data_IF_800230368964
#
_entry.id   IF_800230368964
#
_cell.length_a   1.000
_cell.length_b   1.000
_cell.length_c   1.000
_cell.angle_alpha   90.00
_cell.angle_beta   90.00
_cell.angle_gamma   90.00
#
_symmetry.space_group_name_H-M   'P 1'
#
loop_
_entity.id
_entity.type
_entity.pdbx_description
1 polymer ?
#
# COMPACT_ATOMS: atom_id res chain seq x y z
N UNK A 1 -20.92 3.71 39.65
CA UNK A 1 -21.88 2.69 38.72
C UNK A 1 -21.11 2.51 36.95
N UNK A 2 -21.35 1.71 36.68
CA UNK A 2 -20.81 1.11 35.65
C UNK A 2 -22.11 1.06 34.21
N UNK A 3 -22.42 1.54 33.54
CA UNK A 3 -23.56 0.90 32.83
C UNK A 3 -23.14 0.79 30.92
N UNK A 4 -23.39 -0.19 30.61
CA UNK A 4 -22.71 -0.24 28.56
C UNK A 4 -23.75 0.40 28.50
N UNK A 5 -22.94 1.11 27.35
CA UNK A 5 -23.24 2.37 26.18
C UNK A 5 -22.92 1.82 24.76
N UNK A 6 -24.15 0.94 24.35
CA UNK A 6 -23.87 0.79 22.83
C UNK A 6 -23.33 2.18 22.01
N UNK A 7 -22.75 2.11 20.96
CA UNK A 7 -22.82 2.49 20.08
C UNK A 7 -23.56 2.41 18.88
N UNK A 8 -24.76 3.55 18.92
CA UNK A 8 -25.19 3.74 17.92
C UNK A 8 -24.36 4.08 16.89
N UNK A 9 -23.77 5.39 16.91
CA UNK A 9 -23.00 5.84 15.70
C UNK A 9 -21.86 5.45 15.60
N UNK A 10 -21.06 4.91 14.37
CA UNK A 10 -19.88 4.86 14.67
C UNK A 10 -18.96 5.88 14.92
N UNK A 11 -18.77 7.26 14.63
CA UNK A 11 -17.92 8.04 14.50
C UNK A 11 -18.26 8.91 15.72
N UNK A 12 -18.90 8.73 16.85
CA UNK A 12 -19.64 9.46 17.99
C UNK A 12 -19.61 8.83 19.07
N UNK A 13 -18.96 9.25 19.93
CA UNK A 13 -19.14 8.50 21.37
C UNK A 13 -20.48 9.22 22.04
N UNK A 14 -21.06 8.07 22.21
CA UNK A 14 -22.51 9.41 23.15
C UNK A 14 -22.34 9.05 24.05
N UNK A 15 -22.49 10.14 25.18
CA UNK A 15 -22.47 10.04 26.58
C UNK A 15 -24.04 9.97 26.81
N UNK A 16 -23.59 8.69 28.02
CA UNK A 16 -25.51 8.89 28.54
C UNK A 16 -25.69 10.13 29.10
N UNK A 17 -27.05 10.48 29.13
CA UNK A 17 -27.52 11.55 29.97
C UNK A 17 -28.11 11.75 31.72
N UNK A 18 -28.44 10.16 31.49
CA UNK A 18 -28.58 9.78 32.92
C UNK A 18 -28.13 8.84 33.54
N UNK A 19 -27.68 8.19 34.62
CA UNK A 19 -27.01 7.05 35.47
C UNK A 19 -28.49 6.28 35.73
N UNK A 20 -28.82 5.46 34.34
CA UNK A 20 -30.21 4.87 34.92
C UNK A 20 -30.34 3.26 35.93
N UNK A 21 -31.67 3.79 36.98
CA UNK A 21 -31.71 3.00 38.03
C UNK A 21 -32.29 1.08 37.59
N UNK A 22 -32.34 1.19 36.35
CA UNK A 22 -32.93 -0.04 36.30
C UNK A 22 -31.10 -0.85 35.69
N UNK A 23 -30.42 -0.24 35.26
CA UNK A 23 -29.50 -1.03 34.95
C UNK A 23 -28.28 -0.95 36.40
N UNK A 24 -29.16 -0.47 37.29
CA UNK A 24 -28.13 -0.75 38.82
C UNK A 24 -27.35 0.84 39.02
N UNK A 25 -28.16 1.67 38.61
CA UNK A 25 -27.16 3.01 38.71
C UNK A 25 -28.35 4.27 39.27
N UNK A 26 -27.97 5.42 39.95
CA UNK A 26 -28.79 5.67 41.07
C UNK A 26 -29.47 7.13 40.76
N UNK A 27 -30.02 6.92 38.88
CA UNK A 27 -30.87 8.20 38.47
C UNK A 27 -30.70 9.31 38.78
N UNK A 28 -29.17 9.86 38.44
CA UNK A 28 -28.61 11.26 38.47
C UNK A 28 -28.27 11.73 36.88
N UNK A 29 -28.98 12.79 36.71
CA UNK A 29 -28.29 13.34 35.51
C UNK A 29 -27.33 14.45 35.48
N UNK A 30 -26.47 14.20 34.22
CA UNK A 30 -25.09 14.58 33.71
C UNK A 30 -25.66 16.24 33.93
N UNK A 31 -24.82 16.97 34.67
CA UNK A 31 -24.74 18.51 34.93
C UNK A 31 -26.02 19.04 35.92
N UNK A 32 -26.71 18.21 36.28
CA UNK A 32 -27.30 18.27 37.80
C UNK A 32 -26.26 19.06 38.45
N UNK A 33 -26.78 19.66 40.10
CA UNK A 33 -26.82 20.12 41.01
C UNK A 33 -25.48 19.73 41.44
N UNK A 34 -25.64 18.16 41.64
CA UNK A 34 -23.99 17.72 42.44
C UNK A 34 -22.60 17.32 41.24
N UNK A 35 -23.23 17.61 40.16
CA UNK A 35 -21.83 17.84 39.79
C UNK A 35 -21.32 16.21 38.56
N UNK A 36 -22.55 15.53 38.62
CA UNK A 36 -22.19 14.44 38.05
C UNK A 36 -21.58 14.15 36.22
N UNK A 37 -20.42 13.90 36.13
CA UNK A 37 -19.86 13.38 35.30
C UNK A 37 -20.12 11.85 34.62
N UNK A 38 -19.91 11.58 33.70
CA UNK A 38 -19.45 10.08 33.12
C UNK A 38 -17.81 10.37 32.62
N UNK A 39 -17.48 9.13 33.03
CA UNK A 39 -16.02 8.99 32.52
C UNK A 39 -15.98 7.51 32.08
N UNK A 40 -15.31 7.70 30.77
CA UNK A 40 -15.28 6.20 29.60
C UNK A 40 -13.97 4.92 30.56
N UNK A 41 -14.80 4.26 31.12
CA UNK A 41 -14.08 3.07 31.10
C UNK A 41 -13.35 2.28 30.23
N UNK A 42 -11.99 2.80 29.97
CA UNK A 42 -11.64 2.00 28.69
C UNK A 42 -11.29 0.68 29.17
N UNK A 43 -10.74 -0.04 30.43
CA UNK A 43 -10.43 -1.59 30.57
C UNK A 43 -12.03 -2.07 30.27
N UNK A 44 -12.47 -1.94 30.55
CA UNK A 44 -14.01 -2.81 30.67
C UNK A 44 -14.85 -2.32 29.33
N UNK A 45 -14.37 -1.36 27.96
CA UNK A 45 -14.50 -0.96 26.86
C UNK A 45 -14.47 -2.10 26.04
N UNK A 46 -15.81 -2.74 25.23
CA UNK A 46 -15.14 -3.13 23.50
C UNK A 46 -14.24 -2.19 22.70
N UNK A 47 -13.46 -2.73 22.13
CA UNK A 47 -12.55 -1.60 21.12
C UNK A 47 -12.30 -2.58 20.26
N UNK A 48 -12.51 -1.59 18.74
CA UNK A 48 -12.89 -2.74 17.66
C UNK A 48 -11.37 -1.79 16.83
N UNK A 49 -10.92 -2.20 15.94
CA UNK A 49 -9.94 -1.85 15.34
C UNK A 49 -10.51 -1.23 14.00
N UNK A 50 -10.40 -0.28 13.12
CA UNK A 50 -10.92 0.39 12.23
C UNK A 50 -9.23 1.16 11.21
N UNK A 51 -10.01 1.34 10.40
CA UNK A 51 -9.16 1.32 8.96
C UNK A 51 -9.59 2.41 7.97
N UNK A 52 -9.58 4.03 7.80
CA UNK A 52 -9.53 4.53 6.78
C UNK A 52 -9.23 4.32 5.19
N UNK A 53 -9.50 4.28 4.94
CA UNK A 53 -9.14 3.77 2.96
C UNK A 53 -9.37 4.52 2.52
N UNK A 54 -8.78 5.13 1.27
CA UNK A 54 -9.17 5.88 -0.14
C UNK A 54 -8.95 5.25 -1.32
N UNK A 55 -10.10 4.74 -1.77
CA UNK A 55 -10.52 3.94 -2.97
C UNK A 55 -10.80 5.04 -4.63
N UNK A 56 -9.97 4.62 -5.62
CA UNK A 56 -10.09 5.63 -6.21
C UNK A 56 -10.36 4.25 -7.74
N UNK A 57 -11.06 5.08 -8.41
CA UNK A 57 -11.58 4.61 -10.18
C UNK A 57 -10.38 4.33 -10.59
N UNK A 58 -10.32 2.72 -11.06
CA UNK A 58 -9.26 2.64 -11.89
C UNK A 58 -9.16 3.58 -13.13
N UNK A 59 -7.90 3.82 -13.57
CA UNK A 59 -8.06 4.86 -14.70
C UNK A 59 -8.26 4.62 -16.06
N UNK A 60 -8.62 2.83 -16.35
CA UNK A 60 -8.63 2.37 -17.53
C UNK A 60 -10.08 1.92 -17.68
N UNK A 61 -11.10 2.11 -16.64
CA UNK A 61 -13.10 2.88 -16.31
C UNK A 61 -12.96 4.04 -16.84
N UNK A 62 -12.20 5.08 -16.56
CA UNK A 62 -12.17 6.61 -16.74
C UNK A 62 -12.50 6.82 -17.93
N UNK A 63 -13.40 7.36 -18.83
CA UNK A 63 -13.53 7.47 -19.94
C UNK A 63 -13.41 9.04 -20.10
N UNK A 64 -12.51 8.97 -21.37
CA UNK A 64 -12.81 10.61 -22.09
C UNK A 64 -12.11 12.07 -21.42
N UNK A 65 -11.08 11.69 -20.50
CA UNK A 65 -9.97 12.75 -19.46
C UNK A 65 -10.90 12.65 -18.65
N UNK A 66 -12.10 12.28 -17.79
CA UNK A 66 -12.80 12.98 -16.53
C UNK A 66 -11.45 12.08 -15.70
N UNK A 67 -12.44 12.73 -14.21
CA UNK A 67 -10.96 12.83 -13.01
C UNK A 67 -11.64 11.40 -12.41
N UNK A 68 -11.23 10.67 -12.21
CA UNK A 68 -11.27 9.40 -11.34
C UNK A 68 -11.94 9.55 -9.98
N UNK A 69 -13.28 9.21 -9.67
CA UNK A 69 -13.91 8.82 -9.24
C UNK A 69 -13.16 8.41 -7.87
N UNK A 70 -13.15 9.15 -6.72
CA UNK A 70 -12.62 8.44 -5.29
C UNK A 70 -13.96 8.70 -4.01
N UNK A 71 -13.36 7.47 -3.45
CA UNK A 71 -14.86 7.19 -2.23
C UNK A 71 -13.69 6.86 -0.88
N UNK A 72 -14.21 7.25 0.23
CA UNK A 72 -13.38 6.90 1.78
C UNK A 72 -14.39 5.85 1.73
N UNK A 73 -13.40 5.06 2.58
CA UNK A 73 -13.79 3.49 3.10
C UNK A 73 -13.71 3.98 4.54
N UNK A 74 -14.42 3.07 5.43
CA UNK A 74 -14.35 3.08 6.81
C UNK A 74 -14.28 1.38 6.97
N UNK A 75 -13.13 0.65 7.03
CA UNK A 75 -13.41 -0.76 7.31
C UNK A 75 -12.79 -1.36 8.92
N UNK A 76 -13.75 -1.63 9.42
CA UNK A 76 -13.81 -1.97 10.92
C UNK A 76 -13.80 -3.70 10.82
N UNK A 77 -13.14 -3.61 12.46
CA UNK A 77 -12.99 -5.42 13.04
C UNK A 77 -11.92 -6.07 12.11
N UNK A 78 -12.20 -7.34 10.99
CA UNK A 78 -11.69 -8.31 10.56
C UNK A 78 -11.15 -7.59 9.52
N UNK A 79 -11.84 -6.63 8.73
CA UNK A 79 -11.52 -5.95 7.67
C UNK A 79 -10.45 -4.63 8.00
N UNK A 80 -10.51 -4.65 9.21
CA UNK A 80 -8.91 -3.46 9.42
C UNK A 80 -7.90 -4.41 8.69
N UNK A 81 -7.26 -3.82 8.20
CA UNK A 81 -5.54 -3.99 7.71
C UNK A 81 -5.74 -5.10 6.43
N UNK A 82 -6.80 -5.52 6.36
CA UNK A 82 -6.74 -6.15 5.07
C UNK A 82 -6.43 -5.47 3.24
N UNK A 83 -6.62 -4.70 3.48
CA UNK A 83 -6.53 -3.83 2.19
C UNK A 83 -5.22 -2.60 2.50
N UNK A 84 -4.25 -2.73 1.50
CA UNK A 84 -2.80 -2.19 1.68
C UNK A 84 -2.68 -1.26 0.05
N UNK A 85 -1.69 0.07 0.43
CA UNK A 85 -1.79 1.08 -0.56
C UNK A 85 -1.59 0.15 -2.13
N UNK A 86 -2.15 0.65 -2.89
CA UNK A 86 -1.72 0.24 -4.46
C UNK A 86 -2.50 -1.12 -4.55
N UNK A 87 -3.33 -1.85 -4.11
CA UNK A 87 -4.25 -2.85 -4.27
C UNK A 87 -4.89 -2.78 -5.69
N UNK A 88 -5.60 -3.74 -5.91
CA UNK A 88 -6.58 -3.50 -6.79
C UNK A 88 -7.82 -4.43 -5.98
N UNK A 89 -9.16 -3.50 -5.66
CA UNK A 89 -10.00 -4.32 -5.09
C UNK A 89 -11.44 -4.37 -5.90
N UNK A 90 -12.08 -5.20 -5.22
CA UNK A 90 -13.71 -5.01 -5.39
C UNK A 90 -14.30 -4.81 -4.14
N UNK A 91 -14.65 -3.79 -4.01
CA UNK A 91 -15.35 -3.15 -2.04
C UNK A 91 -16.67 -3.29 -2.10
N UNK A 92 -17.73 -4.23 -1.43
CA UNK A 92 -19.12 -3.99 -1.23
C UNK A 92 -19.35 -3.18 0.18
N UNK A 93 -19.83 -1.72 0.07
CA UNK A 93 -20.04 -0.58 1.04
C UNK A 93 -21.37 -0.75 0.72
N UNK A 94 -21.87 -0.02 2.16
CA UNK A 94 -22.92 1.02 2.30
C UNK A 94 -22.88 2.94 2.99
N UNK A 95 -23.19 3.45 2.16
CA UNK A 95 -22.64 4.73 1.92
C UNK A 95 -23.19 5.04 3.34
N UNK A 96 -23.00 6.00 4.36
CA UNK A 96 -23.61 6.68 5.25
C UNK A 96 -23.32 8.45 5.24
N UNK A 97 -24.12 9.08 5.99
CA UNK A 97 -23.61 11.40 6.12
C UNK A 97 -23.27 11.29 7.22
N UNK A 98 -21.93 11.65 6.90
CA UNK A 98 -21.56 12.72 7.87
C UNK A 98 -21.91 14.11 8.06
N UNK A 99 -21.99 14.87 8.96
CA UNK A 99 -22.58 15.96 8.91
C UNK A 99 -21.26 16.81 9.21
N UNK A 100 -20.40 18.12 8.46
CA UNK A 100 -19.26 18.72 9.26
C UNK A 100 -20.14 19.58 10.22
N UNK A 101 -19.05 19.30 11.58
CA UNK A 101 -19.34 20.23 12.12
C UNK A 101 -18.42 21.24 12.02
N UNK A 102 -18.40 22.70 11.63
CA UNK A 102 -17.78 23.74 12.01
C UNK A 102 -18.23 24.29 13.37
N UNK A 103 -16.84 24.72 14.05
CA UNK A 103 -16.82 25.35 15.49
C UNK A 103 -17.68 25.41 16.58
N UNK A 104 -19.13 26.69 15.56
CA UNK A 104 -19.96 26.33 16.44
C UNK A 104 -21.33 26.83 15.37
N UNK A 105 -21.04 26.01 14.40
CA UNK A 105 -22.63 26.18 13.34
C UNK A 105 -22.93 24.98 12.49
N UNK A 106 -23.80 24.33 12.13
CA UNK A 106 -24.30 23.48 11.84
C UNK A 106 -23.69 23.87 10.21
N UNK A 107 -23.19 22.99 9.41
CA UNK A 107 -23.34 23.64 7.93
C UNK A 107 -24.08 22.73 7.16
N UNK A 108 -24.78 23.22 6.26
CA UNK A 108 -26.15 22.24 5.31
C UNK A 108 -24.99 21.63 4.36
N UNK A 109 -23.69 21.02 4.95
CA UNK A 109 -22.83 20.07 4.39
C UNK A 109 -22.38 19.15 4.24
N UNK A 110 -22.76 18.05 3.84
CA UNK A 110 -22.54 16.73 4.01
C UNK A 110 -21.52 16.25 3.49
N UNK A 111 -20.63 15.21 4.31
CA UNK A 111 -19.68 14.04 3.82
C UNK A 111 -20.24 12.58 3.73
N UNK A 112 -19.70 12.03 2.43
CA UNK A 112 -20.29 10.81 2.23
C UNK A 112 -18.64 10.01 2.69
N UNK A 113 -19.23 9.04 3.63
CA UNK A 113 -18.48 7.97 3.48
C UNK A 113 -18.83 6.48 3.56
N UNK A 114 -18.31 5.43 3.38
CA UNK A 114 -18.91 3.98 3.02
C UNK A 114 -18.55 3.02 4.03
N UNK A 115 -18.81 2.31 4.70
CA UNK A 115 -18.86 1.22 5.34
C UNK A 115 -18.59 -0.07 4.61
N UNK A 116 -17.20 -0.39 4.76
CA UNK A 116 -17.18 -1.90 4.36
C UNK A 116 -17.62 -2.69 4.67
N UNK A 117 -18.60 -3.84 3.70
CA UNK A 117 -19.07 -5.10 4.49
C UNK A 117 -18.28 -5.99 3.84
N UNK A 118 -17.82 -6.03 2.87
CA UNK A 118 -16.85 -7.10 1.96
C UNK A 118 -15.72 -6.20 1.14
N UNK A 119 -14.47 -7.13 1.05
CA UNK A 119 -13.20 -6.91 0.36
C UNK A 119 -13.29 -8.26 -0.57
N UNK A 120 -13.42 -7.71 -2.16
CA UNK A 120 -12.60 -8.95 -2.57
C UNK A 120 -11.19 -8.64 -3.88
N UNK A 121 -9.91 -9.25 -3.15
CA UNK A 121 -9.05 -8.62 -4.20
C UNK A 121 -8.65 -9.42 -5.57
N UNK A 122 -8.52 -8.39 -6.54
CA UNK A 122 -8.82 -8.85 -8.13
C UNK A 122 -6.84 -9.10 -8.27
N UNK A 123 -6.12 -9.04 -7.69
CA UNK A 123 -4.68 -9.48 -7.48
C UNK A 123 -4.35 -9.72 -6.16
N UNK A 124 -4.60 -11.17 -6.18
CA UNK A 124 -3.98 -11.95 -4.91
C UNK A 124 -2.45 -11.29 -4.70
N UNK A 125 -2.06 -10.84 -3.59
CA UNK A 125 -0.51 -10.48 -3.64
C UNK A 125 0.55 -11.65 -3.60
N UNK A 126 1.25 -11.19 -4.25
CA UNK A 126 2.49 -12.72 -4.39
C UNK A 126 3.00 -13.68 -3.37
N UNK A 127 2.80 -12.93 -2.44
CA UNK A 127 3.12 -13.59 -1.14
C UNK A 127 1.78 -14.59 -0.41
N UNK A 128 0.66 -14.05 -1.30
CA UNK A 128 -0.75 -15.52 -1.03
C UNK A 128 -1.07 -15.90 -2.19
N UNK A 129 -0.19 -16.19 -3.17
CA UNK A 129 -0.19 -17.24 -3.86
C UNK A 129 -0.30 -18.57 -3.59
N UNK A 130 -0.99 -19.35 -3.05
CA UNK A 130 -1.06 -21.14 -3.06
C UNK A 130 -0.73 -21.58 -4.03
N UNK A 131 1.06 -21.87 -3.55
CA UNK A 131 1.75 -23.24 -4.15
C UNK A 131 1.42 -23.95 -4.08
N UNK A 132 0.64 -24.58 -4.58
CA UNK A 132 0.38 -26.04 -4.76
C UNK A 132 1.25 -27.17 -5.07
N UNK A 133 1.06 -28.55 -5.08
CA UNK A 133 2.06 -29.64 -5.06
C UNK A 133 2.59 -29.65 -6.28
N UNK A 134 1.31 -29.61 -7.31
CA UNK A 134 1.39 -29.31 -9.01
C UNK A 134 2.91 -28.41 -9.39
N UNK A 135 2.62 -26.95 -8.75
CA UNK A 135 3.28 -25.90 -8.88
C UNK A 135 4.94 -26.44 -8.39
N UNK A 136 4.83 -27.62 -7.08
CA UNK A 136 6.04 -27.01 -6.72
C UNK A 136 6.93 -28.70 -7.52
N UNK A 137 6.08 -29.63 -8.11
CA UNK A 137 6.66 -30.83 -8.86
C UNK A 137 7.16 -30.16 -10.33
N UNK A 138 6.09 -29.18 -10.85
CA UNK A 138 7.02 -28.35 -12.41
C UNK A 138 8.45 -27.75 -12.04
N UNK A 139 8.35 -26.79 -10.70
CA UNK A 139 9.24 -26.28 -10.40
C UNK A 139 10.40 -27.23 -10.59
N UNK A 140 10.39 -27.68 -9.87
CA UNK A 140 11.03 -28.68 -9.34
C UNK A 140 11.90 -29.61 -11.31
N UNK A 141 10.89 -30.00 -12.21
CA UNK A 141 11.25 -30.58 -13.02
C UNK A 141 12.04 -29.51 -14.13
N UNK A 142 11.44 -28.49 -13.93
CA UNK A 142 12.09 -27.11 -14.67
C UNK A 142 13.67 -27.12 -13.80
N UNK A 143 13.65 -27.25 -12.85
CA UNK A 143 14.87 -26.70 -11.94
C UNK A 143 16.26 -27.83 -12.52
N UNK A 144 15.88 -28.72 -12.85
CA UNK A 144 16.65 -30.14 -13.23
C UNK A 144 17.27 -30.10 -14.94
N UNK A 145 15.84 -28.98 -15.47
CA UNK A 145 17.20 -28.90 -16.83
C UNK A 145 18.23 -28.82 -17.43
N UNK A 146 19.21 -28.69 -18.13
CA UNK A 146 20.56 -28.29 -18.18
C UNK A 146 20.53 -27.13 -18.86
N UNK A 147 19.00 -26.57 -19.57
CA UNK A 147 19.68 -25.27 -20.39
C UNK A 147 18.27 -24.47 -19.70
N UNK A 148 18.31 -24.45 -18.08
CA UNK A 148 17.48 -24.09 -17.41
C UNK A 148 17.56 -21.95 -17.52
N UNK A 149 18.80 -21.85 -17.17
CA UNK A 149 19.06 -19.83 -17.24
C UNK A 149 18.85 -19.36 -18.59
N UNK A 150 18.95 -20.58 -19.69
CA UNK A 150 18.46 -20.08 -21.45
C UNK A 150 17.46 -19.57 -21.39
N UNK A 151 16.23 -21.11 -20.46
CA UNK A 151 14.89 -21.34 -20.74
C UNK A 151 14.47 -20.06 -20.15
N UNK A 152 15.18 -19.34 -18.48
CA UNK A 152 14.73 -18.44 -18.14
C UNK A 152 14.94 -16.93 -18.62
N UNK A 153 16.41 -16.67 -19.82
CA UNK A 153 16.26 -15.85 -20.11
C UNK A 153 15.52 -15.23 -21.57
N UNK A 154 15.36 -16.36 -22.20
CA UNK A 154 14.32 -16.51 -22.60
C UNK A 154 12.97 -15.76 -22.95
N UNK A 155 12.30 -16.14 -21.32
CA UNK A 155 11.08 -15.94 -20.82
C UNK A 155 11.25 -14.58 -20.36
N UNK A 156 12.32 -13.68 -20.19
CA UNK A 156 12.45 -12.33 -19.89
C UNK A 156 11.77 -11.63 -21.45
N UNK A 157 10.84 -10.77 -21.07
CA UNK A 157 10.09 -10.15 -22.24
C UNK A 157 9.95 -10.81 -23.68
N UNK A 158 9.15 -11.80 -23.81
CA UNK A 158 9.43 -12.68 -25.04
C UNK A 158 9.36 -12.40 -26.26
N UNK A 159 8.21 -11.34 -25.93
CA UNK A 159 7.78 -9.74 -27.08
C UNK A 159 9.30 -9.35 -27.94
N UNK A 160 10.32 -9.54 -27.00
CA UNK A 160 11.14 -8.34 -27.47
C UNK A 160 12.55 -9.46 -27.66
N UNK A 161 12.69 -9.48 -28.99
CA UNK A 161 13.50 -10.63 -29.75
C UNK A 161 14.92 -10.52 -29.81
N UNK A 162 15.69 -11.17 -28.87
CA UNK A 162 17.36 -11.09 -28.96
C UNK A 162 18.25 -12.26 -29.34
N UNK A 163 19.11 -11.87 -30.29
CA UNK A 163 19.65 -12.92 -31.10
C UNK A 163 20.80 -13.31 -30.52
N UNK A 164 21.47 -14.84 -30.01
CA UNK A 164 22.49 -15.22 -28.83
C UNK A 164 23.82 -14.58 -28.52
N UNK A 165 24.29 -13.37 -30.08
CA UNK A 165 25.04 -12.72 -29.56
C UNK A 165 25.15 -11.06 -29.23
N UNK A 166 23.51 -11.05 -29.22
CA UNK A 166 23.21 -9.70 -29.05
C UNK A 166 23.53 -9.07 -27.07
N UNK A 167 23.66 -7.69 -27.31
CA UNK A 167 23.73 -7.46 -25.84
C UNK A 167 22.78 -7.23 -24.79
N UNK A 168 21.45 -6.97 -26.46
CA UNK A 168 20.24 -7.46 -25.18
C UNK A 168 19.97 -8.77 -24.28
N UNK A 169 20.61 -9.86 -25.19
CA UNK A 169 20.64 -11.27 -24.34
C UNK A 169 21.16 -11.56 -23.19
N UNK A 170 22.53 -10.65 -23.48
CA UNK A 170 23.14 -10.10 -21.62
C UNK A 170 22.44 -9.34 -21.01
N UNK A 171 21.70 -8.26 -21.71
CA UNK A 171 20.58 -7.64 -20.90
C UNK A 171 19.49 -8.55 -20.13
N UNK A 172 19.18 -9.14 -20.57
CA UNK A 172 18.08 -10.16 -20.07
C UNK A 172 18.62 -11.15 -19.05
N UNK A 173 19.31 -12.04 -19.25
CA UNK A 173 20.50 -12.72 -18.46
C UNK A 173 20.75 -11.84 -17.21
N UNK A 174 21.05 -10.83 -17.38
CA UNK A 174 20.92 -9.74 -16.01
C UNK A 174 19.69 -9.28 -15.17
N UNK A 175 18.67 -9.07 -16.20
CA UNK A 175 17.47 -9.32 -15.48
C UNK A 175 16.76 -10.69 -14.39
N UNK A 176 16.86 -11.07 -15.11
CA UNK A 176 16.88 -12.86 -14.69
C UNK A 176 17.85 -13.14 -13.33
N UNK A 177 19.09 -12.63 -13.10
CA UNK A 177 19.93 -12.50 -12.02
C UNK A 177 19.24 -11.68 -11.14
N UNK A 178 19.05 -10.69 -11.58
CA UNK A 178 18.32 -9.53 -10.52
C UNK A 178 17.11 -10.19 -9.55
N UNK A 179 16.32 -11.03 -10.44
CA UNK A 179 15.00 -11.78 -9.93
C UNK A 179 15.26 -12.40 -9.26
N UNK A 180 16.12 -12.43 -8.81
CA UNK A 180 17.00 -14.13 -8.14
C UNK A 180 17.47 -13.56 -6.89
N UNK A 181 18.68 -12.45 -7.15
CA UNK A 181 19.31 -11.41 -5.99
C UNK A 181 20.49 -12.18 -5.73
N UNK A 182 21.17 -11.95 -4.60
CA UNK A 182 22.07 -12.41 -3.80
C UNK A 182 22.12 -12.82 -2.40
N UNK A 183 22.75 -13.47 -1.71
CA UNK A 183 22.61 -13.66 -0.30
C UNK A 183 23.44 -12.36 0.40
N UNK A 184 22.67 -11.54 1.14
CA UNK A 184 22.81 -10.76 2.06
C UNK A 184 23.61 -11.19 3.04
N UNK A 185 25.02 -10.77 3.57
CA UNK A 185 26.09 -11.12 4.91
C UNK A 185 26.26 -10.39 5.52
N UNK A 186 26.32 -10.68 6.74
CA UNK A 186 26.79 -9.75 8.39
C UNK A 186 27.94 -10.42 7.91
N UNK A 187 29.34 -9.36 8.18
CA UNK A 187 30.74 -9.33 8.59
C UNK A 187 30.71 -9.53 9.88
N UNK A 188 31.87 -9.76 10.46
CA UNK A 188 31.93 -10.11 11.88
C UNK A 188 32.22 -9.00 12.46
N UNK A 189 32.32 -7.82 11.65
CA UNK A 189 32.84 -6.13 12.26
C UNK A 189 31.03 -5.70 12.58
N UNK A 190 30.17 -6.15 11.89
CA UNK A 190 28.72 -5.69 11.78
C UNK A 190 28.15 -5.18 10.89
N UNK A 191 29.03 -4.88 9.83
CA UNK A 191 28.36 -4.64 8.81
C UNK A 191 27.61 -5.62 7.63
N UNK A 192 26.85 -4.85 7.40
CA UNK A 192 26.15 -5.89 6.03
C UNK A 192 26.11 -5.23 4.97
N UNK A 193 26.67 -6.44 4.14
CA UNK A 193 26.77 -6.54 2.74
C UNK A 193 25.28 -6.90 2.06
N UNK A 194 24.91 -6.14 1.17
CA UNK A 194 23.77 -6.30 0.88
C UNK A 194 23.75 -7.43 0.08
N UNK A 195 21.94 -8.01 -0.41
CA UNK A 195 22.62 -9.07 -1.56
C UNK A 195 21.64 -8.33 -2.66
N UNK A 196 21.12 -7.53 -2.94
CA UNK A 196 20.21 -6.81 -3.87
C UNK A 196 21.11 -6.06 -4.88
N UNK A 197 20.91 -6.61 -6.26
CA UNK A 197 21.08 -5.76 -7.43
C UNK A 197 20.64 -5.23 -7.91
N UNK A 198 20.80 -3.98 -8.17
CA UNK A 198 20.69 -2.80 -9.03
C UNK A 198 21.00 -2.76 -10.22
N UNK A 199 20.27 -2.74 -11.21
CA UNK A 199 20.56 -2.34 -12.72
C UNK A 199 20.60 -1.05 -13.15
N UNK A 200 21.23 -0.50 -13.86
CA UNK A 200 20.61 0.73 -14.93
C UNK A 200 21.20 0.65 -16.20
N UNK A 201 20.23 0.31 -16.52
CA UNK A 201 19.95 0.23 -18.35
C UNK A 201 20.06 1.71 -18.86
N UNK A 202 21.24 2.02 -19.63
CA UNK A 202 21.65 2.72 -20.60
C UNK A 202 21.87 2.60 -22.05
N UNK A 203 21.27 3.57 -22.85
CA UNK A 203 21.43 3.56 -24.28
C UNK A 203 20.20 4.42 -24.93
N UNK A 204 20.24 4.21 -26.33
CA UNK A 204 19.93 5.15 -27.04
C UNK A 204 18.04 5.15 -27.38
N UNK A 205 17.35 6.02 -27.59
CA UNK A 205 15.94 6.26 -27.53
C UNK A 205 15.62 4.50 -28.41
N UNK A 206 14.23 4.07 -28.30
CA UNK A 206 13.59 2.48 -28.80
C UNK A 206 14.11 1.22 -28.97
N UNK A 207 15.71 1.44 -28.18
CA UNK A 207 15.88 0.10 -27.72
C UNK A 207 15.32 -0.75 -26.73
N UNK A 208 13.69 -0.92 -26.38
CA UNK A 208 13.04 -1.27 -25.42
C UNK A 208 13.46 -1.53 -24.10
N UNK A 209 13.85 -0.45 -23.72
CA UNK A 209 13.91 -0.27 -22.10
C UNK A 209 13.35 -0.26 -21.34
N UNK A 210 12.34 0.87 -21.59
CA UNK A 210 10.69 0.78 -20.78
C UNK A 210 10.01 -0.22 -20.86
N UNK A 211 9.96 -1.12 -22.27
CA UNK A 211 9.48 -2.38 -22.09
C UNK A 211 9.90 -3.58 -20.99
N UNK A 212 11.29 -3.37 -21.09
CA UNK A 212 11.55 -4.34 -20.49
C UNK A 212 11.52 -3.84 -18.93
N UNK A 213 11.61 -2.88 -18.31
CA UNK A 213 11.00 -2.00 -17.24
C UNK A 213 10.17 -2.71 -16.72
N UNK A 214 8.96 -2.37 -17.51
CA UNK A 214 7.60 -2.61 -17.39
C UNK A 214 7.19 -3.70 -17.18
N UNK A 215 7.69 -5.21 -18.23
CA UNK A 215 7.70 -6.35 -18.12
C UNK A 215 8.27 -6.70 -16.45
N UNK A 216 9.53 -6.43 -15.89
CA UNK A 216 9.70 -6.38 -14.69
C UNK A 216 9.58 -6.08 -14.02
N UNK A 217 8.57 -4.74 -13.71
CA UNK A 217 7.61 -4.77 -12.91
C UNK A 217 6.40 -5.16 -12.65
N UNK A 218 5.83 -6.50 -13.75
CA UNK A 218 5.06 -6.60 -13.81
C UNK A 218 5.41 -8.30 -13.51
N UNK A 219 6.08 -8.69 -13.39
CA UNK A 219 6.81 -10.16 -12.87
C UNK A 219 7.21 -10.41 -11.58
N UNK A 220 7.91 -9.36 -11.15
CA UNK A 220 8.46 -9.48 -10.05
C UNK A 220 7.21 -9.36 -8.92
N UNK A 221 7.54 -10.22 -7.67
CA UNK A 221 6.76 -9.49 -6.22
C UNK A 221 6.86 -8.66 -6.01
N UNK A 222 5.56 -7.64 -5.60
CA UNK A 222 5.53 -6.80 -5.33
C UNK A 222 6.31 -5.36 -6.26
N UNK A 223 6.33 -5.67 -7.34
CA UNK A 223 6.87 -4.78 -8.36
C UNK A 223 5.86 -3.72 -8.86
N UNK A 224 6.78 -2.60 -9.00
CA UNK A 224 6.36 -1.19 -8.91
C UNK A 224 7.18 -0.24 -10.06
N UNK A 225 6.51 0.26 -10.86
CA UNK A 225 6.38 0.98 -12.03
C UNK A 225 6.18 2.26 -12.06
N UNK A 226 7.17 3.05 -12.47
CA UNK A 226 6.84 4.70 -12.06
C UNK A 226 8.05 5.27 -13.23
N UNK A 227 7.42 6.45 -13.43
CA UNK A 227 8.43 7.96 -14.32
C UNK A 227 8.79 8.82 -13.29
N UNK A 228 10.09 8.86 -13.58
CA UNK A 228 11.19 9.76 -12.90
C UNK A 228 10.96 11.33 -13.41
N UNK A 229 10.19 11.43 -14.34
CA UNK A 229 9.58 12.40 -14.90
C UNK A 229 8.04 12.58 -14.24
N UNK A 230 7.63 12.12 -13.46
CA UNK A 230 6.29 11.77 -13.00
C UNK A 230 6.22 11.90 -11.52
N UNK A 231 7.42 11.30 -10.58
CA UNK A 231 7.30 11.40 -9.42
C UNK A 231 8.04 12.60 -8.66
N UNK A 232 7.23 12.97 -7.77
CA UNK A 232 7.64 14.36 -6.76
C UNK A 232 9.05 12.86 -5.83
N UNK A 233 9.77 13.55 -4.94
CA UNK A 233 10.34 12.81 -4.47
C UNK A 233 10.05 12.40 -2.95
N UNK A 234 8.48 12.72 -1.97
CA UNK A 234 7.70 12.55 -1.71
C UNK A 234 6.86 10.67 -2.53
N UNK A 235 6.64 10.90 -3.72
CA UNK A 235 5.77 9.69 -4.36
C UNK A 235 7.28 9.00 -4.36
N UNK A 236 8.51 9.41 -3.89
CA UNK A 236 9.27 8.18 -4.76
C UNK A 236 9.51 7.24 -3.35
N UNK A 237 9.97 7.99 -2.31
CA UNK A 237 10.26 7.37 -0.53
C UNK A 237 8.99 7.84 -0.02
N UNK A 238 8.61 8.72 1.22
CA UNK A 238 7.81 8.96 1.67
C UNK A 238 7.22 10.21 1.54
N UNK A 239 5.99 10.44 2.03
CA UNK A 239 5.53 12.07 2.01
C UNK A 239 4.98 11.92 3.51
N UNK A 240 4.67 13.04 4.08
CA UNK A 240 4.51 13.67 5.32
C UNK A 240 2.48 14.18 4.97
N UNK A 241 1.48 13.65 4.40
CA UNK A 241 0.20 14.08 3.77
C UNK A 241 -0.52 14.76 5.06
N UNK A 242 -0.89 15.85 5.13
CA UNK A 242 -2.29 16.35 6.07
C UNK A 242 -3.56 15.17 5.81
N UNK A 243 -3.86 14.74 6.93
CA UNK A 243 -4.37 13.45 6.89
C UNK A 243 -6.14 14.37 7.14
N UNK A 244 -6.44 14.24 6.28
CA UNK A 244 -8.20 14.60 5.91
C UNK A 244 -9.19 14.02 7.05
N UNK A 245 -9.06 13.06 7.60
CA UNK A 245 -9.69 12.28 8.44
C UNK A 245 -9.49 12.64 9.69
N UNK A 246 -8.23 12.68 10.04
CA UNK A 246 -7.97 12.95 11.68
C UNK A 246 -7.74 14.53 12.10
N UNK A 247 -8.28 15.34 11.90
CA UNK A 247 -8.25 16.50 12.73
C UNK A 247 -7.08 17.76 12.33
N UNK A 248 -6.55 17.02 10.85
CA UNK A 248 -4.77 17.68 10.81
C UNK A 248 -3.95 16.87 11.29
N UNK A 249 -3.77 15.85 11.93
CA UNK A 249 -2.56 14.83 12.03
C UNK A 249 -1.85 14.41 10.50
N UNK A 250 -0.66 14.61 10.89
CA UNK A 250 0.16 14.02 9.84
C UNK A 250 0.00 12.71 9.67
N UNK A 251 -0.35 12.31 8.68
CA UNK A 251 -0.04 10.52 7.91
C UNK A 251 0.98 10.48 6.82
N UNK A 252 2.09 9.35 7.16
CA UNK A 252 2.85 8.96 6.13
C UNK A 252 2.31 8.44 5.25
N UNK A 253 2.65 8.67 4.02
CA UNK A 253 2.19 8.31 2.60
C UNK A 253 3.22 7.82 1.95
N UNK A 254 3.30 6.04 1.60
CA UNK A 254 4.59 5.66 1.21
C UNK A 254 4.72 5.85 -0.34
N UNK A 255 6.06 6.05 -0.47
CA UNK A 255 6.04 5.93 -2.28
C UNK A 255 6.61 4.70 -2.81
N UNK A 256 7.20 5.08 -3.99
CA UNK A 256 7.22 3.50 -4.61
C UNK A 256 8.37 2.56 -3.86
N UNK A 257 9.57 3.51 -3.28
CA UNK A 257 10.33 2.36 -2.81
C UNK A 257 10.02 1.55 -1.91
N UNK A 258 9.11 2.31 -1.07
CA UNK A 258 8.60 1.64 0.10
C UNK A 258 7.73 0.66 0.05
N UNK A 259 6.64 1.11 -1.19
CA UNK A 259 5.91 -0.28 -1.67
C UNK A 259 6.37 -1.02 -2.26
N UNK A 260 7.55 -1.26 -2.89
CA UNK A 260 8.48 -2.23 -3.76
C UNK A 260 9.54 -2.98 -2.40
N UNK A 261 9.09 -2.74 -1.42
CA UNK A 261 9.79 -3.55 -0.07
C UNK A 261 9.61 -5.10 -0.71
N UNK A 262 10.66 -5.87 -0.65
CA UNK A 262 10.72 -6.83 -0.95
C UNK A 262 10.50 -7.26 -2.01
N UNK A 263 10.31 -6.34 -3.33
CA UNK A 263 10.37 -6.57 -4.46
C UNK A 263 10.91 -6.05 -5.51
N UNK A 264 10.92 -4.92 -6.36
CA UNK A 264 11.52 -4.67 -7.57
C UNK A 264 10.74 -3.04 -8.10
N UNK A 265 11.10 -2.23 -7.67
CA UNK A 265 10.78 -0.56 -8.70
C UNK A 265 11.74 -0.69 -9.32
N UNK A 266 10.69 -0.68 -10.54
CA UNK A 266 11.21 -0.24 -11.60
C UNK A 266 11.00 1.21 -12.02
N UNK A 267 12.17 1.76 -12.10
CA UNK A 267 11.71 3.61 -12.56
C UNK A 267 12.67 3.88 -13.50
N UNK A 268 11.81 4.76 -14.33
CA UNK A 268 11.87 4.71 -16.06
C UNK A 268 12.21 6.43 -15.76
N UNK A 269 13.05 6.86 -17.06
CA UNK A 269 13.16 8.49 -17.69
C UNK A 269 13.93 8.63 -16.02
N UNK A 270 15.42 7.95 -15.32
CA UNK A 270 15.85 8.57 -14.26
C UNK A 270 16.41 9.95 -14.73
N UNK A 271 16.74 10.65 -15.60
CA UNK A 271 17.25 11.61 -16.39
C UNK A 271 16.93 12.99 -15.82
N UNK A 272 15.28 12.56 -15.94
CA UNK A 272 13.95 13.90 -15.56
C UNK A 272 13.80 14.08 -14.33
N UNK A 273 14.62 12.90 -13.58
CA UNK A 273 14.31 12.99 -11.71
C UNK A 273 15.17 14.44 -11.18
N UNK A 274 14.46 15.09 -10.62
CA UNK A 274 15.53 16.49 -10.08
C UNK A 274 17.06 15.55 -8.83
N UNK A 275 17.54 16.51 -8.68
CA UNK A 275 19.13 16.27 -7.98
C UNK A 275 18.81 15.34 -6.83
N UNK A 276 17.97 16.25 -5.88
CA UNK A 276 17.27 15.70 -4.51
C UNK A 276 17.36 14.26 -4.64
N UNK A 277 16.03 13.79 -5.24
CA UNK A 277 15.09 12.92 -5.52
C UNK A 277 16.04 11.58 -5.91
N UNK A 278 17.38 11.83 -7.41
CA UNK A 278 18.47 11.12 -6.95
C UNK A 278 19.24 10.57 -6.00
N UNK A 279 19.42 11.56 -5.31
CA UNK A 279 20.04 11.31 -4.06
C UNK A 279 19.37 10.72 -3.22
N UNK A 280 17.92 10.98 -2.93
CA UNK A 280 17.31 9.92 -1.72
C UNK A 280 17.70 8.88 -2.39
N UNK A 281 17.20 8.21 -3.76
CA UNK A 281 17.67 7.28 -4.21
C UNK A 281 18.64 6.10 -4.12
N UNK A 282 19.42 7.60 -4.13
CA UNK A 282 21.39 6.50 -4.23
C UNK A 282 21.35 6.32 -2.72
N UNK A 283 20.82 6.72 -1.44
CA UNK A 283 20.84 6.40 0.01
C UNK A 283 19.97 5.01 0.41
N UNK A 284 18.74 5.20 -0.45
CA UNK A 284 17.65 3.59 -0.64
C UNK A 284 18.15 2.19 -1.08
N UNK A 285 18.98 2.62 -2.21
CA UNK A 285 19.75 1.57 -2.91
C UNK A 285 21.08 1.39 -1.98
N UNK A 286 21.58 2.08 -1.44
CA UNK A 286 22.84 2.04 -0.71
C UNK A 286 22.31 1.21 0.86
N UNK A 287 22.02 2.21 1.39
CA UNK A 287 21.84 1.92 2.87
C UNK A 287 20.00 1.14 3.23
N UNK A 288 19.76 0.99 2.00
CA UNK A 288 18.05 0.19 2.61
C UNK A 288 17.28 0.70 3.88
N UNK A 289 17.34 2.05 3.87
CA UNK A 289 16.40 2.89 4.66
C UNK A 289 16.06 3.74 4.07
N UNK A 290 15.25 5.10 4.33
CA UNK A 290 14.73 6.06 4.12
C UNK A 290 14.65 6.89 4.97
N UNK A 291 15.13 8.06 5.05
CA UNK A 291 15.02 9.25 6.31
C UNK A 291 14.14 10.30 5.79
#
# INVERSE_FOLDING_TARGET
HVTPMPQLNELELIEPIICDQAEGGCDRSVGGRDGTRFELVAENSMMVDNQWIEIQELPENVTGGAQPARATVLAEADLSNRVLPGMRITANTIPFVRTQKRRQSKTPMFDIYHSLVSVEMQNTPFTEIPITEEDIEMIEEISERKNLFELLTNSIAPSIFATDDSKLKMVKRSLVLQLFGGVARRQGDGNRLRGDIHILLMGDPGVAKSQLLDFMGRVSPRGRYASGGGVSGAGLTAAAVRDTFSEGRFTLEAGVLVLADLGLAAIDELDKMNKEDRSRMHEAMEQQRIH
#
